data_IF_483669663570
#
_entry.id   IF_483669663570
#
_cell.length_a   1.000
_cell.length_b   1.000
_cell.length_c   1.000
_cell.angle_alpha   90.00
_cell.angle_beta   90.00
_cell.angle_gamma   90.00
#
_symmetry.space_group_name_H-M   'P 1'
#
loop_
_entity.id
_entity.type
_entity.pdbx_description
1 polymer ?
#
# COMPACT_ATOMS: atom_id res chain seq x y z
N UNK A 1 -12.73 -3.03 5.59
CA UNK A 1 -12.63 -2.51 4.29
C UNK A 1 -12.36 -3.38 3.22
N UNK A 2 -11.40 -3.18 2.56
CA UNK A 2 -10.33 -4.04 1.21
C UNK A 2 -10.89 -5.34 1.38
N UNK A 3 -10.10 -6.14 2.57
CA UNK A 3 -10.42 -7.51 2.66
C UNK A 3 -11.86 -7.93 2.46
N UNK A 4 -12.92 -7.57 3.01
CA UNK A 4 -14.15 -8.04 2.87
C UNK A 4 -14.40 -7.98 1.34
N UNK A 5 -14.37 -6.69 0.64
CA UNK A 5 -14.75 -6.36 -0.89
C UNK A 5 -14.17 -7.50 -1.40
N UNK A 6 -12.37 -7.68 -1.62
CA UNK A 6 -11.76 -8.64 -2.32
C UNK A 6 -11.91 -10.02 -2.16
N UNK A 7 -13.00 -10.43 -0.55
CA UNK A 7 -13.13 -11.77 -0.39
C UNK A 7 -14.58 -12.11 -0.80
N UNK A 8 -15.29 -11.49 -1.67
CA UNK A 8 -16.28 -11.33 -1.95
C UNK A 8 -16.02 -12.02 -3.51
N UNK A 9 -14.77 -12.06 -4.21
CA UNK A 9 -14.46 -13.03 -5.05
C UNK A 9 -13.85 -14.08 -5.24
N UNK A 10 -14.37 -15.51 -6.14
CA UNK A 10 -13.80 -16.58 -6.05
C UNK A 10 -14.35 -17.28 -4.91
N UNK A 11 -16.09 -16.99 -4.84
CA UNK A 11 -16.68 -18.17 -3.28
C UNK A 11 -16.68 -19.53 -4.15
N UNK A 12 -16.80 -19.53 -5.27
CA UNK A 12 -17.06 -20.74 -6.02
C UNK A 12 -15.94 -21.81 -5.74
N UNK A 13 -14.46 -21.37 -5.26
CA UNK A 13 -12.57 -21.75 -4.78
C UNK A 13 -12.53 -21.71 -6.14
N UNK A 14 -12.64 -21.18 -7.26
CA UNK A 14 -12.14 -21.04 -8.45
C UNK A 14 -11.34 -19.71 -7.97
N UNK A 15 -9.71 -19.95 -8.88
CA UNK A 15 -8.77 -18.86 -9.02
C UNK A 15 -9.67 -17.22 -9.27
N UNK A 16 -9.44 -16.25 -8.01
CA UNK A 16 -9.98 -14.99 -8.53
C UNK A 16 -8.51 -14.18 -8.48
N UNK A 17 -8.87 -13.05 -9.22
CA UNK A 17 -7.94 -11.77 -8.92
C UNK A 17 -8.85 -10.70 -8.57
N UNK A 18 -7.75 -10.05 -7.23
CA UNK A 18 -8.14 -8.68 -6.63
C UNK A 18 -6.75 -7.76 -7.11
N UNK A 19 -7.15 -6.67 -7.89
CA UNK A 19 -6.78 -5.36 -8.07
C UNK A 19 -6.81 -4.51 -7.55
N UNK A 20 -5.83 -3.41 -6.85
CA UNK A 20 -5.61 -2.14 -6.01
C UNK A 20 -5.13 -1.25 -7.06
N UNK A 21 -5.33 -0.83 -7.77
CA UNK A 21 -5.02 0.71 -7.82
C UNK A 21 -4.75 1.66 -6.88
N UNK A 22 -3.54 2.12 -6.89
CA UNK A 22 -3.39 2.74 -5.90
C UNK A 22 -2.54 3.97 -6.54
N UNK A 23 -2.82 5.45 -6.06
CA UNK A 23 -2.28 6.51 -6.14
C UNK A 23 -2.19 7.21 -4.52
N UNK A 24 -1.49 8.22 -4.48
CA UNK A 24 -1.00 8.78 -3.05
C UNK A 24 -1.76 10.01 -3.59
N UNK A 25 -2.55 10.29 -3.93
CA UNK A 25 -3.73 11.55 -4.08
C UNK A 25 -5.28 10.55 -3.80
N UNK A 26 -4.71 9.59 -3.64
CA UNK A 26 -6.36 9.33 -3.24
C UNK A 26 -6.17 8.78 -1.94
N UNK A 27 -5.05 8.94 -1.15
CA UNK A 27 -5.11 8.54 0.49
C UNK A 27 -5.05 10.26 0.84
N UNK A 28 -4.67 11.43 -0.26
CA UNK A 28 -4.86 12.72 0.50
C UNK A 28 -6.14 13.17 0.18
N UNK A 29 -6.90 13.21 -0.92
CA UNK A 29 -8.66 13.01 -0.81
C UNK A 29 -9.84 12.44 -0.17
N UNK A 30 -9.01 10.75 0.38
CA UNK A 30 -9.69 9.95 1.63
C UNK A 30 -9.62 10.50 2.92
N UNK A 31 -8.51 11.24 3.00
CA UNK A 31 -8.30 11.99 4.79
C UNK A 31 -9.20 13.27 4.67
N UNK A 32 -9.11 13.64 3.28
CA UNK A 32 -9.88 15.15 3.45
C UNK A 32 -11.14 14.73 3.60
N UNK A 33 -12.44 13.49 2.86
CA UNK A 33 -13.58 13.37 3.60
C UNK A 33 -13.57 12.88 4.49
N UNK A 34 -12.63 12.23 6.03
CA UNK A 34 -12.82 11.72 7.06
C UNK A 34 -12.86 13.21 7.81
N UNK A 35 -11.74 13.83 7.16
CA UNK A 35 -11.10 15.18 8.35
C UNK A 35 -12.72 15.88 8.02
N UNK A 36 -13.67 15.69 6.97
CA UNK A 36 -14.98 17.14 6.98
C UNK A 36 -16.32 16.23 7.47
N UNK A 37 -16.31 15.11 7.76
CA UNK A 37 -17.31 14.30 8.35
C UNK A 37 -17.97 15.10 9.08
N UNK A 38 -19.16 15.78 8.65
CA UNK A 38 -20.23 16.29 9.67
C UNK A 38 -21.53 15.30 10.12
N UNK A 39 -21.05 13.95 10.45
CA UNK A 39 -22.13 12.94 11.27
C UNK A 39 -22.28 13.27 12.39
N UNK A 40 -23.58 13.01 13.32
CA UNK A 40 -23.30 12.61 14.47
C UNK A 40 -22.46 11.41 15.08
N UNK A 41 -22.05 10.48 13.99
CA UNK A 41 -20.84 9.76 14.67
C UNK A 41 -19.55 10.08 14.30
N UNK A 42 -19.38 11.46 13.87
CA UNK A 42 -18.18 11.70 13.47
C UNK A 42 -16.86 12.28 14.81
N UNK A 43 -17.02 11.33 15.93
CA UNK A 43 -16.51 11.64 17.30
C UNK A 43 -14.90 11.65 16.86
N UNK A 44 -14.13 12.50 17.58
CA UNK A 44 -12.98 12.59 17.28
C UNK A 44 -12.13 10.89 17.82
N UNK A 45 -12.38 10.07 18.66
CA UNK A 45 -11.93 9.04 18.59
C UNK A 45 -12.80 8.28 17.46
N UNK A 46 -13.45 8.22 16.75
CA UNK A 46 -13.92 7.45 15.28
C UNK A 46 -12.93 8.12 14.41
N UNK A 47 -13.39 9.75 14.20
CA UNK A 47 -12.43 9.75 13.44
C UNK A 47 -10.60 9.37 13.32
N UNK A 48 -9.88 9.19 14.00
CA UNK A 48 -8.65 9.17 14.39
C UNK A 48 -8.96 7.59 14.43
N UNK A 49 -9.68 6.47 14.53
CA UNK A 49 -9.86 4.84 14.55
C UNK A 49 -9.96 5.09 12.82
N UNK A 50 -10.93 6.13 11.66
CA UNK A 50 -11.16 6.04 10.45
C UNK A 50 -9.23 6.28 10.05
N UNK A 51 -8.95 6.98 10.69
CA UNK A 51 -7.64 7.74 9.61
C UNK A 51 -6.14 6.75 10.08
N UNK A 52 -6.66 5.90 11.43
CA UNK A 52 -4.94 4.92 11.55
C UNK A 52 -5.45 3.95 10.36
N UNK A 53 -7.24 3.11 9.95
CA UNK A 53 -7.31 2.31 8.91
C UNK A 53 -6.98 3.09 7.69
N UNK A 54 -7.07 4.21 7.35
CA UNK A 54 -6.86 4.14 6.13
C UNK A 54 -4.96 4.54 6.39
N UNK A 55 -4.13 4.74 6.72
CA UNK A 55 -2.70 4.58 7.23
C UNK A 55 -2.34 3.29 7.14
N UNK A 56 -3.42 2.57 7.74
CA UNK A 56 -2.74 0.93 7.33
C UNK A 56 -2.83 0.29 6.28
N UNK A 57 -4.22 0.75 5.46
CA UNK A 57 -4.37 0.38 4.00
C UNK A 57 -3.19 1.34 2.75
N UNK A 58 -2.46 2.36 3.40
CA UNK A 58 -1.43 3.13 2.82
C UNK A 58 -0.27 2.42 2.69
N UNK A 59 -0.08 1.76 4.07
CA UNK A 59 1.35 0.90 3.76
C UNK A 59 1.22 -0.55 3.58
N UNK A 60 0.18 -0.84 3.28
CA UNK A 60 -0.34 -2.05 2.45
C UNK A 60 0.01 -2.09 1.20
N UNK A 61 -0.16 -0.63 0.55
CA UNK A 61 -0.66 -0.12 -0.71
C UNK A 61 1.65 -0.09 -1.23
N UNK A 62 2.00 0.89 -0.61
CA UNK A 62 3.11 0.96 -0.91
C UNK A 62 4.25 -0.42 -0.33
N UNK A 63 4.11 -1.03 0.18
CA UNK A 63 4.86 -2.05 0.62
C UNK A 63 5.11 -3.23 -0.86
N UNK A 64 6.40 -2.83 -1.25
CA UNK A 64 6.46 -4.12 -2.55
C UNK A 64 7.49 -5.19 -1.97
N UNK A 65 7.81 -5.54 -1.06
CA UNK A 65 8.54 -6.27 -0.54
C UNK A 65 7.83 -7.60 0.70
N UNK A 66 7.09 -7.25 1.28
CA UNK A 66 6.50 -8.30 2.59
C UNK A 66 5.26 -8.77 1.41
N UNK A 67 5.33 -10.19 1.61
CA UNK A 67 3.89 -10.90 1.28
C UNK A 67 2.44 -10.52 1.55
N UNK A 68 1.46 -9.99 0.63
CA UNK A 68 0.39 -9.12 0.48
C UNK A 68 -0.53 -9.99 1.29
N UNK A 69 -0.50 -11.50 1.36
CA UNK A 69 -0.94 -12.42 2.32
C UNK A 69 -0.99 -12.12 3.97
N UNK A 70 0.21 -12.22 4.41
CA UNK A 70 0.75 -11.69 5.90
C UNK A 70 0.46 -10.40 5.67
N UNK A 71 0.90 -9.20 4.93
CA UNK A 71 -0.13 -8.14 5.48
C UNK A 71 -1.21 -8.23 6.03
N UNK A 72 -2.11 -8.57 5.44
CA UNK A 72 -3.43 -8.57 5.17
C UNK A 72 -3.99 -9.12 6.74
N UNK A 73 -3.32 -10.98 6.84
CA UNK A 73 -3.63 -11.32 8.10
C UNK A 73 -3.03 -11.17 9.39
N UNK A 74 -1.70 -10.31 9.26
CA UNK A 74 -1.42 -10.25 10.31
C UNK A 74 -2.01 -8.56 10.82
N UNK A 75 -2.66 -7.96 10.23
CA UNK A 75 -3.40 -6.41 10.56
C UNK A 75 -4.67 -7.16 11.18
N UNK A 76 -5.50 -8.35 11.09
CA UNK A 76 -6.29 -9.41 11.52
C UNK A 76 -5.87 -10.64 13.47
N UNK A 77 -4.49 -10.08 13.47
CA UNK A 77 -3.83 -10.61 14.43
C UNK A 77 -3.56 -12.40 13.76
N UNK A 78 -3.63 -12.30 12.73
CA UNK A 78 -3.28 -13.73 12.01
C UNK A 78 -1.69 -14.13 11.89
N UNK A 79 -1.21 -15.18 11.94
CA UNK A 79 0.38 -15.71 11.31
C UNK A 79 -0.05 -15.85 10.24
N UNK A 80 0.73 -15.89 9.41
CA UNK A 80 1.06 -16.66 7.91
C UNK A 80 2.26 -16.03 7.43
N UNK A 81 2.61 -17.26 7.41
CA UNK A 81 4.21 -17.38 6.46
C UNK A 81 4.42 -17.23 4.68
N UNK A 82 5.50 -16.12 4.72
CA UNK A 82 5.25 -15.72 3.03
C UNK A 82 5.40 -16.94 2.24
N UNK A 83 6.53 -17.86 2.72
CA UNK A 83 6.83 -19.87 2.20
C UNK A 83 5.37 -20.11 1.66
N UNK A 84 4.52 -19.90 2.55
CA UNK A 84 3.08 -20.22 2.29
C UNK A 84 2.62 -19.85 1.25
N UNK A 85 2.37 -19.01 1.14
CA UNK A 85 1.80 -18.44 -0.60
C UNK A 85 2.88 -18.21 -1.73
N UNK A 86 4.53 -18.93 -1.68
CA UNK A 86 5.28 -19.21 -2.91
C UNK A 86 5.01 -20.56 -2.99
N UNK A 87 4.60 -21.10 -2.51
CA UNK A 87 4.07 -22.52 -3.00
C UNK A 87 3.05 -22.85 -3.86
N UNK A 88 2.39 -22.02 -3.66
CA UNK A 88 1.34 -21.71 -4.81
C UNK A 88 1.49 -20.98 -5.80
N UNK A 89 2.20 -21.41 -7.10
CA UNK A 89 2.94 -20.29 -7.88
C UNK A 89 1.85 -20.24 -8.72
N UNK A 90 0.44 -20.51 -8.95
CA UNK A 90 -0.88 -20.35 -9.87
C UNK A 90 -1.41 -18.86 -8.44
N UNK A 91 -1.00 -18.88 -7.84
CA UNK A 91 -2.15 -17.85 -7.05
C UNK A 91 -1.31 -17.01 -6.12
N UNK A 92 -0.39 -17.29 -6.19
CA UNK A 92 0.98 -16.65 -5.24
C UNK A 92 0.93 -14.70 -5.41
N UNK A 93 0.64 -14.15 -4.77
CA UNK A 93 0.56 -12.62 -4.73
C UNK A 93 1.65 -11.95 -5.68
N UNK A 94 1.74 -10.68 -6.50
CA UNK A 94 2.76 -9.95 -6.82
C UNK A 94 3.90 -9.95 -6.10
N UNK A 95 3.72 -9.09 -4.82
CA UNK A 95 5.04 -9.00 -4.04
C UNK A 95 6.18 -10.48 -3.86
N UNK A 96 5.57 -11.59 -3.91
CA UNK A 96 5.70 -13.34 -3.55
C UNK A 96 6.42 -13.37 -5.12
N UNK A 97 5.96 -12.66 -6.71
CA UNK A 97 6.36 -12.97 -7.68
C UNK A 97 7.43 -12.10 -8.16
N UNK A 98 7.53 -10.87 -7.19
CA UNK A 98 8.42 -9.97 -7.87
C UNK A 98 9.76 -9.97 -6.83
N UNK A 99 9.88 -10.44 -5.86
CA UNK A 99 10.77 -10.04 -4.44
C UNK A 99 11.18 -11.79 -4.55
N UNK A 100 12.36 -12.24 -4.93
CA UNK A 100 13.48 -13.11 -5.38
C UNK A 100 14.01 -13.23 -3.57
N UNK A 101 14.46 -12.04 -2.93
CA UNK A 101 14.94 -12.03 -1.74
C UNK A 101 14.83 -10.20 -1.12
N UNK A 102 14.86 -10.45 0.51
CA UNK A 102 14.40 -9.42 1.54
C UNK A 102 15.75 -9.69 2.27
N UNK A 103 15.76 -8.75 2.81
CA UNK A 103 16.50 -8.11 3.92
C UNK A 103 15.68 -7.44 5.08
N UNK A 104 16.30 -7.87 6.03
CA UNK A 104 15.82 -6.52 7.28
C UNK A 104 16.70 -5.80 7.55
N UNK A 105 16.39 -4.42 7.17
CA UNK A 105 17.44 -3.26 7.72
C UNK A 105 17.07 -2.29 8.90
N UNK A 106 17.39 -2.42 9.73
CA UNK A 106 17.25 -1.56 10.49
C UNK A 106 17.32 0.30 10.00
N UNK A 107 16.91 1.18 10.31
CA UNK A 107 16.52 2.34 9.74
C UNK A 107 16.30 3.50 11.10
N UNK A 108 16.43 3.09 12.42
CA UNK A 108 16.52 3.83 13.31
C UNK A 108 16.99 4.95 13.28
N UNK A 109 18.60 5.16 12.97
CA UNK A 109 19.71 6.20 12.67
C UNK A 109 18.56 7.45 11.32
N UNK A 110 18.19 6.67 10.59
CA UNK A 110 17.57 7.20 9.14
C UNK A 110 16.73 7.82 10.49
N UNK A 111 16.35 7.66 10.72
CA UNK A 111 14.54 7.82 11.37
C UNK A 111 15.09 9.16 12.35
N UNK A 112 15.97 9.05 13.14
CA UNK A 112 16.23 10.12 13.89
C UNK A 112 16.73 11.22 13.38
N UNK A 113 17.10 10.73 12.16
CA UNK A 113 18.05 12.57 11.26
C UNK A 113 16.79 12.69 10.51
N UNK A 114 15.74 11.87 10.26
CA UNK A 114 14.38 12.57 9.28
C UNK A 114 13.74 13.69 10.49
N UNK A 115 13.35 13.04 11.37
CA UNK A 115 12.74 13.59 12.75
C UNK A 115 13.51 15.31 12.91
N UNK A 116 14.79 14.87 12.97
CA UNK A 116 15.41 16.38 13.17
C UNK A 116 15.35 17.07 12.04
N UNK A 117 15.37 16.82 10.68
CA UNK A 117 14.93 17.36 9.78
C UNK A 117 13.54 17.90 9.49
N UNK A 118 12.45 16.95 9.96
CA UNK A 118 11.04 17.68 10.21
C UNK A 118 10.99 19.17 10.89
N UNK A 119 11.83 18.77 12.27
CA UNK A 119 11.59 19.75 13.43
C UNK A 119 12.64 21.27 12.50
N UNK A 120 13.31 21.05 11.58
CA UNK A 120 14.35 22.07 11.85
C UNK A 120 13.56 22.71 10.30
N UNK A 121 12.75 22.34 9.24
CA UNK A 121 11.86 22.59 8.55
C UNK A 121 10.54 23.12 9.06
N UNK A 122 9.82 22.74 10.32
CA UNK A 122 8.19 23.08 10.77
C UNK A 122 8.79 24.29 11.62
N UNK A 123 10.04 24.63 12.54
CA UNK A 123 10.26 25.91 13.28
C UNK A 123 10.77 27.17 12.06
N UNK A 124 10.60 26.99 10.89
CA UNK A 124 10.57 28.30 9.74
C UNK A 124 9.24 28.43 9.35
N UNK A 125 8.11 28.34 9.64
CA UNK A 125 6.64 28.01 9.24
C UNK A 125 6.43 27.41 7.93
N UNK A 126 7.74 26.70 7.55
CA UNK A 126 7.16 26.14 6.05
C UNK A 126 6.81 24.15 6.22
N UNK A 127 5.68 24.87 5.50
CA UNK A 127 4.86 22.86 5.52
C UNK A 127 5.60 22.26 4.56
N UNK A 128 5.76 20.85 4.92
CA UNK A 128 6.51 20.12 4.18
C UNK A 128 6.01 19.03 3.64
N UNK A 129 5.78 18.55 2.08
CA UNK A 129 5.01 17.47 1.59
C UNK A 129 6.21 16.04 2.34
N UNK A 130 5.04 14.47 2.18
CA UNK A 130 6.75 13.46 1.93
C UNK A 130 6.99 13.62 0.62
N UNK A 131 6.71 13.64 -0.42
CA UNK A 131 7.36 13.94 -1.72
C UNK A 131 8.35 14.77 -1.93
N UNK A 132 8.50 15.90 -1.30
CA UNK A 132 9.65 17.02 -0.98
C UNK A 132 10.49 16.62 0.20
N UNK A 133 9.77 15.92 1.22
CA UNK A 133 11.07 15.29 2.33
C UNK A 133 11.71 14.15 1.48
N UNK A 134 11.60 13.32 0.63
CA UNK A 134 11.99 12.23 0.20
C UNK A 134 12.22 12.87 -0.56
N UNK A 135 12.71 14.36 -1.09
CA UNK A 135 13.62 14.85 -2.63
C UNK A 135 14.92 15.04 -1.73
N UNK A 136 14.36 15.58 -0.50
CA UNK A 136 15.75 16.72 0.00
C UNK A 136 17.04 15.45 0.52
N UNK A 137 15.87 14.36 1.14
CA UNK A 137 16.77 13.55 1.75
C UNK A 137 17.56 12.17 0.85
N UNK A 138 16.81 12.26 -0.56
CA UNK A 138 17.46 11.70 -1.53
C UNK A 138 18.37 12.91 -2.78
N UNK A 139 18.57 14.15 -1.85
CA UNK A 139 19.18 14.77 -2.74
C UNK A 139 19.13 15.24 -4.17
N UNK A 140 17.54 15.44 -4.43
CA UNK A 140 17.07 15.95 -5.43
C UNK A 140 17.69 16.93 -5.72
N UNK A 141 17.96 17.42 -7.26
CA UNK A 141 18.40 18.96 -7.63
C UNK A 141 17.04 19.89 -8.43
N UNK A 142 15.69 19.64 -7.57
CA UNK A 142 14.38 20.00 -8.12
C UNK A 142 14.91 21.28 -7.62
N UNK A 143 14.01 22.20 -8.89
CA UNK A 143 14.18 23.89 -8.26
C UNK A 143 14.01 24.11 -6.44
N UNK A 144 12.60 23.61 -6.65
CA UNK A 144 11.81 24.09 -5.15
C UNK A 144 12.61 23.38 -3.76
N UNK A 145 14.12 22.41 -3.86
CA UNK A 145 15.09 22.28 -2.82
C UNK A 145 15.79 22.81 -2.93
N UNK A 146 16.41 23.06 -4.11
CA UNK A 146 17.67 24.23 -4.60
C UNK A 146 17.27 26.01 -3.86
N UNK A 147 16.15 26.44 -4.16
CA UNK A 147 15.82 27.48 -3.85
C UNK A 147 14.87 27.93 -2.82
N UNK A 148 14.95 27.00 -2.04
CA UNK A 148 14.50 27.03 -0.93
C UNK A 148 15.99 27.00 -0.09
N UNK A 149 16.92 26.62 -0.45
CA UNK A 149 18.25 26.21 0.30
C UNK A 149 18.56 24.76 0.96
N UNK A 150 17.46 23.87 0.23
CA UNK A 150 17.50 22.86 1.45
C UNK A 150 18.30 21.86 0.98
N UNK A 151 19.34 21.73 0.20
CA UNK A 151 20.10 21.54 -0.59
C UNK A 151 21.83 21.57 0.10
N UNK A 152 21.94 22.39 1.20
CA UNK A 152 23.04 22.93 1.95
C UNK A 152 22.70 22.37 3.49
N UNK A 153 21.79 21.86 3.68
CA UNK A 153 20.88 20.98 4.92
C UNK A 153 22.33 19.60 5.35
N UNK A 154 22.41 19.61 6.85
CA UNK A 154 22.97 18.33 6.90
C UNK A 154 22.52 17.05 6.67
N UNK A 155 21.23 16.78 6.68
CA UNK A 155 20.39 15.93 5.86
C UNK A 155 20.15 15.79 4.62
N UNK A 156 20.98 16.72 4.12
CA UNK A 156 20.62 16.51 2.42
C UNK A 156 21.39 15.24 1.95
N UNK A 157 20.81 14.58 0.98
CA UNK A 157 21.41 13.25 0.33
C UNK A 157 21.73 12.23 1.53
N UNK A 158 21.32 12.40 2.42
CA UNK A 158 21.58 11.02 3.78
C UNK A 158 21.23 9.56 3.03
N UNK A 159 19.77 9.37 2.25
CA UNK A 159 19.13 8.68 1.81
C UNK A 159 19.44 8.44 0.60
N UNK A 160 20.54 8.79 -0.25
CA UNK A 160 20.91 8.49 -1.60
C UNK A 160 20.71 7.07 -1.71
N UNK A 161 21.27 6.81 -1.34
CA UNK A 161 21.65 4.72 -1.17
C UNK A 161 20.44 4.05 -1.47
N UNK A 162 18.92 4.49 -0.28
CA UNK A 162 18.11 3.91 -0.25
C UNK A 162 17.46 4.10 -1.16
N UNK A 163 16.63 3.26 -2.19
CA UNK A 163 15.08 3.46 -3.31
C UNK A 163 14.48 4.23 -2.45
N UNK A 164 13.84 4.85 -3.99
CA UNK A 164 12.71 5.94 -3.28
C UNK A 164 11.96 5.25 -2.31
N UNK A 165 10.83 4.26 -3.16
CA UNK A 165 9.75 3.64 -2.03
C UNK A 165 9.97 2.84 -0.77
N UNK A 166 12.07 2.67 -0.16
CA UNK A 166 12.01 2.40 1.03
C UNK A 166 11.87 3.64 1.75
N UNK A 167 12.57 4.72 1.35
CA UNK A 167 12.13 6.17 1.98
C UNK A 167 10.72 6.29 2.29
N UNK A 168 9.77 6.33 1.34
CA UNK A 168 8.45 6.60 1.39
C UNK A 168 7.83 5.49 2.06
N UNK A 169 7.99 4.08 2.54
CA UNK A 169 7.55 3.38 3.04
C UNK A 169 8.37 3.82 4.97
N UNK A 170 9.18 3.90 5.19
CA UNK A 170 10.07 4.83 6.05
C UNK A 170 9.60 6.08 6.88
N UNK A 171 9.00 6.67 5.87
CA UNK A 171 7.99 7.84 6.34
C UNK A 171 6.67 7.35 6.99
N UNK A 172 6.06 6.54 6.00
CA UNK A 172 4.53 5.64 6.27
C UNK A 172 4.67 5.22 7.61
N UNK A 173 5.78 4.16 7.72
CA UNK A 173 6.00 3.78 9.39
C UNK A 173 5.95 4.43 10.41
N UNK A 174 7.20 5.76 10.19
CA UNK A 174 6.78 6.85 11.00
C UNK A 174 5.64 7.55 11.42
N UNK A 175 4.67 7.92 10.79
CA UNK A 175 3.26 7.84 10.90
C UNK A 175 2.62 7.36 11.96
N UNK A 176 2.51 5.87 11.25
CA UNK A 176 1.94 5.52 12.00
C UNK A 176 1.87 5.09 13.49
N UNK A 177 3.24 4.72 13.75
CA UNK A 177 3.80 4.97 14.95
C UNK A 177 4.22 5.92 15.65
N UNK A 178 3.42 6.83 14.78
CA UNK A 178 3.02 8.54 15.73
C UNK A 178 4.51 9.18 16.35
N UNK A 179 5.29 8.79 15.28
CA UNK A 179 6.78 9.91 15.39
C UNK A 179 6.18 10.85 14.65
N UNK A 180 5.59 11.09 13.77
CA UNK A 180 5.32 12.18 12.39
C UNK A 180 3.60 11.98 12.43
N UNK A 181 3.47 12.93 11.96
CA UNK A 181 1.76 13.71 11.61
C UNK A 181 2.09 14.48 10.48
N UNK A 182 0.28 13.96 9.79
CA UNK A 182 0.28 14.89 8.77
C UNK A 182 -0.99 15.52 9.11
N UNK A 183 -1.08 16.42 8.84
CA UNK A 183 -2.08 17.56 9.19
C UNK A 183 -2.71 18.15 7.13
N UNK A 184 -3.88 18.30 6.87
CA UNK A 184 -4.20 18.51 5.93
C UNK A 184 -4.60 19.98 6.07
N UNK A 185 -4.22 20.42 4.77
CA UNK A 185 -4.24 21.58 4.51
C UNK A 185 -5.32 22.04 3.02
N UNK A 186 -6.74 22.28 3.15
CA UNK A 186 -7.06 22.53 2.24
C UNK A 186 -7.06 23.94 1.43
N UNK A 187 -6.89 24.07 0.09
CA UNK A 187 -6.71 25.33 -0.44
C UNK A 187 -8.25 25.70 -1.27
N UNK A 188 -8.97 26.31 -0.44
CA UNK A 188 -10.57 26.82 -0.72
C UNK A 188 -10.67 27.03 -2.25
N UNK A 189 -9.67 27.85 -2.73
CA UNK A 189 -9.64 29.08 -4.07
C UNK A 189 -9.75 27.61 -5.46
N UNK A 190 -8.57 26.41 -5.07
CA UNK A 190 -8.60 25.57 -5.94
C UNK A 190 -9.46 23.91 -5.26
N UNK A 191 -10.17 23.94 -4.91
CA UNK A 191 -10.02 22.94 -4.02
C UNK A 191 -9.39 21.67 -4.05
N UNK A 192 -8.18 21.86 -4.03
CA UNK A 192 -7.24 21.14 -3.70
C UNK A 192 -6.87 20.64 -2.22
N UNK A 193 -6.53 19.21 -1.72
CA UNK A 193 -5.97 19.21 0.01
C UNK A 193 -4.78 18.48 -0.94
N UNK A 194 -4.04 19.61 0.04
CA UNK A 194 -2.56 19.15 0.41
C UNK A 194 -2.33 18.70 1.95
N UNK A 195 -1.31 17.86 2.10
CA UNK A 195 -1.26 17.18 3.55
C UNK A 195 0.73 17.24 3.48
N UNK A 196 0.72 18.10 4.39
CA UNK A 196 1.95 18.64 5.29
C UNK A 196 2.03 17.59 6.49
N UNK A 197 3.63 17.04 6.81
CA UNK A 197 4.43 16.35 7.67
C UNK A 197 4.38 17.50 8.89
N UNK A 198 4.47 17.06 9.97
CA UNK A 198 4.92 17.78 10.91
C UNK A 198 5.55 16.50 12.62
N UNK A 199 6.05 16.75 13.33
CA UNK A 199 6.47 16.05 14.45
C UNK A 199 5.18 15.69 15.22
N UNK A 200 4.84 14.19 15.53
CA UNK A 200 4.24 13.18 16.14
C UNK A 200 4.40 13.55 17.44
N UNK A 201 3.15 12.78 18.36
CA UNK A 201 3.14 12.51 19.98
C UNK A 201 4.52 12.04 20.48
N UNK A 202 5.09 10.98 19.66
CA UNK A 202 5.86 10.37 20.25
C UNK A 202 7.29 10.81 19.78
N UNK A 203 8.65 11.08 20.56
CA UNK A 203 9.57 11.75 20.04
C UNK A 203 10.84 10.73 20.63
N UNK A 204 10.80 10.00 21.47
CA UNK A 204 11.67 8.66 21.30
C UNK A 204 11.58 7.78 21.04
N UNK A 205 12.85 6.66 20.36
CA UNK A 205 12.29 5.65 19.49
C UNK A 205 12.21 4.75 21.23
N UNK A 206 11.68 3.89 21.17
CA UNK A 206 11.57 2.78 21.91
C UNK A 206 11.80 1.06 21.71
N UNK A 207 11.73 1.30 20.29
CA UNK A 207 12.25 -0.56 19.71
C UNK A 207 12.94 0.23 18.11
N UNK A 208 13.69 -0.33 17.86
CA UNK A 208 14.18 -0.15 16.53
C UNK A 208 13.16 -0.44 15.50
N UNK A 209 13.49 0.52 14.43
CA UNK A 209 12.72 0.76 13.28
C UNK A 209 13.16 0.23 11.99
N UNK A 210 12.60 -1.24 11.78
CA UNK A 210 13.06 -2.11 10.98
C UNK A 210 11.85 -2.07 10.12
N UNK A 211 12.69 -2.09 8.45
CA UNK A 211 11.88 -2.48 7.24
C UNK A 211 12.12 -3.54 7.13
N UNK A 212 11.61 -4.60 5.70
CA UNK A 212 12.24 -5.44 5.19
C UNK A 212 12.44 -4.50 3.42
N UNK A 213 13.47 -4.89 3.06
CA UNK A 213 14.06 -4.65 1.92
C UNK A 213 14.46 -5.56 0.97
N UNK A 214 13.97 -5.22 -0.56
CA UNK A 214 14.02 -5.73 -1.37
C UNK A 214 16.10 -5.98 -1.91
N UNK A 215 16.35 -7.09 -2.20
CA UNK A 215 17.80 -7.09 -2.17
C UNK A 215 18.07 -7.50 -3.96
N UNK A 216 17.07 -8.23 -4.16
CA UNK A 216 16.91 -9.03 -5.35
C UNK A 216 15.76 -8.98 -6.23
N UNK A 217 15.06 -8.17 -6.91
CA UNK A 217 13.92 -8.52 -7.76
C UNK A 217 14.04 -9.91 -8.67
N UNK A 218 13.39 -10.86 -8.59
CA UNK A 218 12.86 -11.51 -10.13
C UNK A 218 12.40 -10.85 -11.33
N UNK A 219 13.15 -11.02 -12.25
CA UNK A 219 12.58 -10.40 -13.43
C UNK A 219 11.05 -11.23 -13.06
N UNK A 220 10.17 -10.95 -13.78
CA UNK A 220 9.18 -11.69 -13.76
C UNK A 220 9.27 -11.86 -15.31
N UNK A 221 10.49 -13.14 -15.69
CA UNK A 221 10.27 -13.53 -17.11
C UNK A 221 9.01 -14.40 -17.07
N UNK A 222 8.04 -14.11 -17.62
CA UNK A 222 6.99 -14.35 -18.83
C UNK A 222 7.54 -15.21 -19.51
N UNK A 223 8.15 -16.28 -18.96
CA UNK A 223 7.90 -17.74 -19.66
C UNK A 223 6.10 -17.54 -19.96
N UNK A 224 5.85 -17.05 -20.58
CA UNK A 224 4.40 -17.28 -21.17
C UNK A 224 4.59 -18.81 -21.37
N UNK A 225 3.84 -19.70 -20.33
CA UNK A 225 3.24 -21.21 -20.15
C UNK A 225 2.54 -20.94 -21.47
N UNK A 226 3.02 -21.21 -22.38
CA UNK A 226 2.07 -21.55 -24.04
C UNK A 226 1.24 -22.66 -22.97
N UNK A 227 0.00 -22.27 -22.79
CA UNK A 227 -0.40 -23.93 -22.47
C UNK A 227 -0.72 -24.44 -23.89
N UNK A 228 -0.07 -25.57 -24.31
CA UNK A 228 -0.12 -26.54 -25.12
C UNK A 228 -1.65 -27.08 -24.87
N UNK A 229 -2.61 -26.41 -25.32
CA UNK A 229 -4.05 -26.57 -25.00
C UNK A 229 -4.16 -28.13 -25.97
N UNK A 230 -4.00 -29.43 -24.93
CA UNK A 230 -3.98 -30.52 -25.45
C UNK A 230 -5.55 -30.72 -25.89
N UNK A 231 -6.10 -31.67 -26.76
CA UNK A 231 -7.19 -31.14 -28.04
C UNK A 231 -8.38 -31.59 -27.12
N UNK A 232 -8.01 -32.36 -25.78
CA UNK A 232 -8.67 -32.71 -24.42
C UNK A 232 -9.06 -31.61 -23.85
N UNK A 233 -8.33 -30.50 -23.66
CA UNK A 233 -8.74 -29.24 -22.92
C UNK A 233 -9.36 -28.53 -23.46
N UNK A 234 -8.97 -28.49 -25.23
CA UNK A 234 -10.03 -27.97 -25.19
C UNK A 234 -11.89 -28.29 -25.59
N UNK A 235 -11.71 -29.87 -26.25
CA UNK A 235 -12.73 -30.84 -25.95
C UNK A 235 -13.88 -30.37 -24.36
N UNK A 236 -13.05 -30.57 -23.15
CA UNK A 236 -13.32 -30.04 -22.03
C UNK A 236 -14.27 -28.42 -21.79
N UNK A 237 -13.46 -27.62 -22.33
CA UNK A 237 -13.80 -25.69 -22.12
C UNK A 237 -14.58 -25.95 -23.37
N UNK A 238 -15.12 -26.55 -24.32
CA UNK A 238 -16.24 -26.28 -25.20
C UNK A 238 -17.35 -27.16 -24.54
N UNK A 239 -17.45 -28.77 -23.84
CA UNK A 239 -18.71 -29.23 -23.09
C UNK A 239 -18.48 -28.47 -21.75
N UNK A 240 -17.64 -27.42 -21.11
CA UNK A 240 -18.15 -26.75 -19.74
C UNK A 240 -19.31 -25.14 -19.92
N UNK A 241 -18.47 -24.83 -21.39
CA UNK A 241 -19.74 -23.46 -21.95
C UNK A 241 -20.98 -24.05 -22.44
N UNK A 242 -21.19 -24.96 -23.24
CA UNK A 242 -22.49 -26.20 -23.27
C UNK A 242 -23.34 -26.10 -22.19
N UNK A 243 -22.57 -26.56 -20.93
CA UNK A 243 -23.32 -26.95 -19.65
C UNK A 243 -23.52 -25.79 -19.19
N UNK A 244 -22.71 -24.59 -19.26
CA UNK A 244 -23.29 -23.03 -18.88
C UNK A 244 -24.65 -22.70 -19.35
N UNK A 245 -24.47 -22.84 -20.95
CA UNK A 245 -25.51 -22.71 -21.65
C UNK A 245 -27.04 -23.31 -21.27
N UNK A 246 -26.65 -24.71 -21.34
CA UNK A 246 -27.95 -25.64 -20.63
C UNK A 246 -28.69 -24.89 -19.07
N UNK A 247 -27.42 -24.30 -18.39
CA UNK A 247 -28.10 -24.38 -16.85
C UNK A 247 -28.40 -23.00 -16.94
N UNK A 248 -28.24 -22.07 -18.18
CA UNK A 248 -29.27 -20.48 -18.38
C UNK A 248 -30.37 -20.76 -18.83
N UNK A 249 -30.39 -22.06 -19.58
CA UNK A 249 -31.75 -21.91 -19.37
C UNK A 249 -32.78 -22.34 -18.59
N UNK A 250 -31.88 -23.54 -18.09
CA UNK A 250 -33.05 -24.20 -16.52
C UNK A 250 -33.59 -23.20 -15.81
N UNK A 251 -32.59 -21.96 -15.43
CA UNK A 251 -32.26 -20.77 -14.65
C UNK A 251 -33.27 -19.81 -15.14
N UNK A 252 -33.78 -19.90 -16.50
CA UNK A 252 -34.88 -18.73 -16.53
C UNK A 252 -36.22 -19.49 -16.45
N UNK A 253 -36.34 -21.07 -16.71
CA UNK A 253 -37.05 -21.52 -16.97
C UNK A 253 -38.16 -21.66 -15.16
N UNK A 254 -37.36 -22.33 -14.28
CA UNK A 254 -37.87 -22.52 -13.00
C UNK A 254 -37.72 -20.50 -12.32
N UNK A 255 -36.55 -19.52 -12.65
CA UNK A 255 -36.80 -18.84 -11.99
C UNK A 255 -36.03 -18.84 -10.83
N UNK A 256 -34.89 -19.55 -11.07
CA UNK A 256 -33.28 -19.87 -9.98
C UNK A 256 -32.75 -19.65 -10.74
N UNK A 257 -31.61 -18.82 -9.91
CA UNK A 257 -30.14 -18.58 -10.11
C UNK A 257 -29.16 -19.44 -10.36
N UNK A 258 -28.70 -19.38 -11.91
CA UNK A 258 -27.96 -20.58 -12.71
C UNK A 258 -27.12 -21.15 -11.52
N UNK A 259 -26.32 -20.23 -10.61
CA UNK A 259 -25.13 -20.85 -9.69
C UNK A 259 -25.97 -21.23 -8.84
N UNK A 260 -27.34 -21.84 -8.77
CA UNK A 260 -27.93 -22.22 -7.54
C UNK A 260 -27.98 -24.31 -8.01
N UNK A 261 -28.09 -24.26 -9.47
CA UNK A 261 -28.63 -25.27 -9.82
C UNK A 261 -27.36 -26.50 -10.11
N UNK A 262 -26.08 -26.13 -10.66
CA UNK A 262 -24.81 -26.97 -10.16
C UNK A 262 -23.78 -25.82 -9.59
#
# INVERSE_FOLDING_TARGET
>A
GYYQESGRAGRDGEQAYCYLFYSYQDLVKTKRLIMTEQSPNATRDAQKTRMDNLHSVYAYCINDVDCRRTLLLEYFGERYLASQCKKHVETRCDNCCSVAQAKLVDFTELSKQILALVEQLTQNMRTTTINYLVDVLKGSKQKAVIAAGHDQLEQYNIAQDVIRINVERLLSKLIIDGYLHQDISINDTYGTASAYIRLGKNTTFADPIILSVCTKKENPNIQSMKATSSTRNRLVDGCLEKLKEELKCISAEYGIKYSTIL
#
